data_IF_742079654389
#
_entry.id   IF_742079654389
#
_cell.length_a   1.000
_cell.length_b   1.000
_cell.length_c   1.000
_cell.angle_alpha   90.00
_cell.angle_beta   90.00
_cell.angle_gamma   90.00
#
_symmetry.space_group_name_H-M   'P 1'
#
loop_
_entity.id
_entity.type
_entity.pdbx_description
1 polymer ?
#
# COMPACT_ATOMS: atom_id res chain seq x y z
N UNK A 1 6.12 -51.70 2.43
CA UNK A 1 5.60 -50.66 1.48
C UNK A 1 4.49 -49.41 2.02
N UNK A 2 3.68 -50.13 3.06
CA UNK A 2 2.79 -49.00 4.11
C UNK A 2 3.33 -47.87 4.39
N UNK A 3 4.64 -47.44 4.38
CA UNK A 3 5.27 -46.18 5.33
C UNK A 3 5.50 -45.15 4.00
N UNK A 4 5.37 -45.63 3.00
CA UNK A 4 5.67 -44.37 1.65
C UNK A 4 4.50 -44.13 0.98
N UNK A 5 3.35 -44.56 1.07
CA UNK A 5 1.57 -44.63 1.07
C UNK A 5 1.54 -43.09 2.18
N UNK A 6 1.76 -43.46 3.34
CA UNK A 6 1.13 -42.49 4.73
C UNK A 6 2.46 -41.02 4.13
N UNK A 7 3.57 -41.04 3.67
CA UNK A 7 4.03 -39.89 3.73
C UNK A 7 3.53 -39.57 2.44
N UNK A 8 3.40 -40.18 1.31
CA UNK A 8 2.78 -38.99 0.09
C UNK A 8 1.43 -38.66 0.09
N UNK A 9 0.59 -39.30 1.06
CA UNK A 9 -0.92 -38.56 1.72
C UNK A 9 -0.58 -37.56 2.54
N UNK A 10 0.41 -37.49 3.29
CA UNK A 10 0.65 -36.51 4.20
C UNK A 10 1.29 -35.04 3.53
N UNK A 11 2.18 -35.74 2.93
CA UNK A 11 2.52 -34.70 1.46
C UNK A 11 1.84 -33.72 1.05
N UNK A 12 1.09 -34.56 0.54
CA UNK A 12 -0.46 -33.97 -0.53
C UNK A 12 -1.29 -33.00 0.82
N UNK A 13 -1.30 -33.72 1.64
CA UNK A 13 -2.31 -32.90 2.15
C UNK A 13 -1.63 -31.57 3.19
N UNK A 14 -0.58 -31.58 3.38
CA UNK A 14 0.71 -30.07 3.64
C UNK A 14 0.26 -29.43 1.82
N UNK A 15 0.55 -30.11 0.80
CA UNK A 15 0.68 -28.85 -0.30
C UNK A 15 -1.19 -28.48 -0.41
N UNK A 16 -2.10 -29.35 -0.18
CA UNK A 16 -3.65 -28.75 -0.04
C UNK A 16 -3.77 -27.84 0.90
N UNK A 17 -3.38 -27.98 2.05
CA UNK A 17 -3.50 -26.98 3.17
C UNK A 17 -2.52 -25.43 2.99
N UNK A 18 -1.11 -25.64 2.24
CA UNK A 18 -0.24 -24.43 1.93
C UNK A 18 -0.91 -23.62 1.03
N UNK A 19 -1.82 -24.15 0.06
CA UNK A 19 -2.51 -23.76 -1.17
C UNK A 19 -3.82 -23.17 -0.21
N UNK A 20 -4.71 -23.60 -0.26
CA UNK A 20 -5.59 -23.17 0.99
C UNK A 20 -5.75 -22.22 1.26
N UNK A 21 -4.07 -22.31 2.36
CA UNK A 21 -3.74 -21.10 3.08
C UNK A 21 -3.78 -19.60 2.44
N UNK A 22 -2.59 -20.22 1.24
CA UNK A 22 -2.51 -19.08 0.25
C UNK A 22 -3.30 -18.23 -0.17
N UNK A 23 -4.35 -19.19 -0.73
CA UNK A 23 -5.51 -18.46 -1.71
C UNK A 23 -6.66 -17.62 -0.65
N UNK A 24 -6.88 -18.35 0.32
CA UNK A 24 -7.62 -17.61 1.54
C UNK A 24 -6.81 -16.01 2.04
N UNK A 25 -5.47 -16.32 2.40
CA UNK A 25 -4.62 -14.94 2.50
C UNK A 25 -4.56 -13.81 1.17
N UNK A 26 -4.24 -15.12 0.24
CA UNK A 26 -4.18 -13.95 -0.93
C UNK A 26 -5.99 -12.78 -0.93
N UNK A 27 -7.17 -13.75 -1.17
CA UNK A 27 -8.21 -12.80 -0.98
C UNK A 27 -8.35 -11.98 -0.02
N UNK A 28 -7.60 -12.50 1.27
CA UNK A 28 -7.73 -11.31 2.62
C UNK A 28 -7.05 -10.29 2.49
N UNK A 29 -5.66 -10.23 1.67
CA UNK A 29 -4.87 -9.44 1.54
C UNK A 29 -5.76 -8.69 0.55
N UNK A 30 -6.11 -8.97 -0.38
CA UNK A 30 -6.50 -8.35 -1.62
C UNK A 30 -8.01 -7.33 -1.25
N UNK A 31 -8.80 -7.54 -0.33
CA UNK A 31 -9.58 -6.53 0.36
C UNK A 31 -8.44 -5.69 1.29
N UNK A 32 -7.91 -6.19 2.06
CA UNK A 32 -7.47 -4.82 2.90
C UNK A 32 -6.47 -3.74 1.69
N UNK A 33 -6.12 -4.30 0.61
CA UNK A 33 -5.37 -3.51 -0.57
C UNK A 33 -6.30 -2.68 -1.23
N UNK A 34 -7.66 -3.15 -1.85
CA UNK A 34 -8.60 -2.52 -2.06
C UNK A 34 -9.06 -1.13 -0.92
N UNK A 35 -9.12 -1.82 0.29
CA UNK A 35 -9.80 -0.76 1.27
C UNK A 35 -8.56 0.27 1.19
N UNK A 36 -7.18 -0.29 1.42
CA UNK A 36 -6.70 0.92 1.92
C UNK A 36 -6.28 2.18 0.42
N UNK A 37 -6.27 1.47 -0.98
CA UNK A 37 -6.69 2.68 -2.44
C UNK A 37 -7.92 2.99 -1.97
N UNK A 38 -9.06 2.64 -1.86
CA UNK A 38 -10.16 3.49 -1.43
C UNK A 38 -10.52 4.49 -0.82
N UNK A 39 -9.85 3.90 0.62
CA UNK A 39 -9.41 5.37 1.66
C UNK A 39 -8.24 6.51 1.03
N UNK A 40 -7.81 6.08 0.76
CA UNK A 40 -6.36 6.76 0.26
C UNK A 40 -6.86 8.07 -1.33
N UNK A 41 -7.58 7.20 -1.96
CA UNK A 41 -8.47 8.23 -3.22
C UNK A 41 -9.22 8.77 -2.56
N UNK A 42 -10.23 8.87 -1.75
CA UNK A 42 -10.98 9.54 -1.55
C UNK A 42 -10.42 10.84 0.00
N UNK A 43 -9.77 10.52 0.22
CA UNK A 43 -8.55 11.51 1.00
C UNK A 43 -8.41 12.17 0.39
N UNK A 44 -7.29 11.72 -0.82
CA UNK A 44 -6.75 12.76 -1.89
C UNK A 44 -7.60 13.62 -1.98
N UNK A 45 -9.10 12.73 -2.75
CA UNK A 45 -9.73 13.80 -3.45
C UNK A 45 -10.79 15.00 -2.88
N UNK A 46 -11.23 14.52 -1.36
CA UNK A 46 -11.26 15.60 -0.66
C UNK A 46 -10.27 16.72 -0.58
N UNK A 47 -8.87 16.54 -0.18
CA UNK A 47 -8.14 17.23 0.56
C UNK A 47 -7.85 18.42 -1.16
N UNK A 48 -8.09 17.86 -2.66
CA UNK A 48 -7.73 18.19 -3.23
C UNK A 48 -9.11 18.94 -3.70
N UNK A 49 -10.57 19.03 -3.47
CA UNK A 49 -11.31 19.90 -2.90
C UNK A 49 -10.98 21.20 -2.47
N UNK A 50 -10.52 20.76 -0.97
CA UNK A 50 -10.08 21.85 -0.25
C UNK A 50 -9.18 22.86 -0.67
N UNK A 51 -8.22 22.17 -1.43
CA UNK A 51 -7.05 23.06 -1.60
C UNK A 51 -7.80 24.30 -2.88
N UNK A 52 -8.90 23.66 -3.71
CA UNK A 52 -9.46 25.04 -4.26
C UNK A 52 -10.07 26.30 -3.47
N UNK A 53 -10.45 26.03 -2.24
CA UNK A 53 -10.54 26.90 -1.33
C UNK A 53 -9.45 27.38 -0.01
N UNK A 54 -8.97 26.75 -0.12
CA UNK A 54 -7.38 26.73 0.98
C UNK A 54 -6.19 26.15 0.80
N UNK A 55 -5.21 27.11 0.22
CA UNK A 55 -3.66 26.79 -0.21
C UNK A 55 -3.54 25.68 0.49
N UNK A 56 -3.09 24.41 0.79
CA UNK A 56 -2.76 23.38 1.36
C UNK A 56 -1.13 22.79 1.29
N UNK A 57 -0.33 23.09 2.20
CA UNK A 57 1.08 22.39 1.75
C UNK A 57 0.62 20.68 1.77
N UNK A 58 1.46 20.42 0.33
CA UNK A 58 1.96 19.12 0.25
C UNK A 58 2.17 18.28 1.06
N UNK A 59 2.53 18.86 2.20
CA UNK A 59 3.73 17.46 3.29
C UNK A 59 1.93 17.32 4.03
N UNK A 60 0.85 17.79 3.81
CA UNK A 60 -0.22 17.15 4.49
C UNK A 60 -0.84 15.43 3.63
N UNK A 61 -0.38 15.59 2.30
CA UNK A 61 -0.32 13.99 1.76
C UNK A 61 0.19 13.04 1.90
N UNK A 62 1.16 13.47 3.02
CA UNK A 62 2.39 12.85 3.56
C UNK A 62 1.64 12.09 4.56
N UNK A 63 1.22 13.36 5.27
CA UNK A 63 0.39 12.57 6.64
C UNK A 63 -0.43 12.04 6.32
N UNK A 64 -1.59 12.05 5.56
CA UNK A 64 -3.11 11.28 5.39
C UNK A 64 -2.47 10.26 4.49
N UNK A 65 -1.61 9.77 4.04
CA UNK A 65 -0.52 8.56 3.69
C UNK A 65 -0.47 7.49 5.12
N UNK A 66 0.45 8.07 6.44
CA UNK A 66 0.37 7.55 6.96
C UNK A 66 -1.14 7.83 8.24
N UNK A 67 -2.09 8.48 8.14
CA UNK A 67 -3.23 8.45 8.84
C UNK A 67 -3.91 6.94 8.25
N UNK A 68 -4.09 6.83 6.80
CA UNK A 68 -4.53 5.97 6.05
C UNK A 68 -4.10 4.63 6.53
N UNK A 69 -2.84 4.46 6.43
CA UNK A 69 -2.36 3.43 6.46
C UNK A 69 -2.24 2.67 7.78
N UNK A 70 -1.95 3.61 9.13
CA UNK A 70 -2.71 2.95 10.56
C UNK A 70 -4.13 2.70 10.62
N UNK A 71 -4.78 3.47 9.91
CA UNK A 71 -5.60 2.79 10.00
C UNK A 71 -6.55 1.59 9.15
N UNK A 72 -6.06 1.28 8.46
CA UNK A 72 -5.64 0.35 8.11
C UNK A 72 -5.30 -1.11 8.70
N UNK A 73 -4.49 -0.41 8.95
CA UNK A 73 -3.11 -1.58 10.37
C UNK A 73 -4.10 -1.79 11.42
N UNK A 74 -5.06 -1.02 11.84
CA UNK A 74 -6.28 -0.72 12.89
C UNK A 74 -7.14 -2.03 12.86
N UNK A 75 -7.91 -1.59 11.29
CA UNK A 75 -8.97 -2.07 10.97
C UNK A 75 -8.42 -3.82 10.89
N UNK A 76 -7.49 -4.42 10.22
CA UNK A 76 -6.70 -5.88 10.28
C UNK A 76 -6.82 -6.06 11.70
N UNK A 77 -5.93 -5.23 12.95
CA UNK A 77 -5.76 -6.05 13.94
C UNK A 77 -7.21 -6.45 14.55
N UNK A 78 -8.02 -5.30 14.52
CA UNK A 78 -9.47 -5.58 15.35
C UNK A 78 -10.23 -6.57 14.65
N UNK A 79 -10.12 -6.91 13.35
CA UNK A 79 -10.71 -8.12 12.80
C UNK A 79 -10.01 -9.13 12.75
N UNK A 80 -8.61 -9.58 13.23
CA UNK A 80 -8.04 -10.63 12.75
C UNK A 80 -7.56 -10.79 14.28
N UNK A 81 -8.15 -10.07 15.16
CA UNK A 81 -7.06 -10.34 16.68
C UNK A 81 -5.80 -10.62 16.69
N UNK A 82 -4.89 -10.12 15.71
CA UNK A 82 -3.42 -10.80 15.23
C UNK A 82 -2.50 -10.01 14.59
N UNK A 83 -1.06 -9.68 15.04
CA UNK A 83 -0.39 -9.41 14.26
C UNK A 83 -0.43 -9.66 12.60
N UNK A 84 0.02 -9.12 11.78
CA UNK A 84 0.48 -9.43 10.35
C UNK A 84 1.86 -10.43 10.56
N UNK A 85 1.00 -11.67 10.23
CA UNK A 85 2.65 -12.43 9.91
C UNK A 85 3.69 -11.66 8.65
N UNK A 86 5.01 -11.84 8.81
CA UNK A 86 5.95 -11.40 8.19
C UNK A 86 5.80 -10.98 6.86
N UNK A 87 5.36 -11.83 5.90
CA UNK A 87 4.68 -12.15 4.46
C UNK A 87 4.06 -11.74 4.54
N UNK A 88 2.60 -11.23 5.26
CA UNK A 88 1.64 -10.52 5.40
C UNK A 88 1.77 -8.56 5.09
N UNK A 89 2.82 -8.64 6.23
CA UNK A 89 3.38 -7.27 6.47
C UNK A 89 4.40 -6.52 5.08
N UNK A 90 4.75 -7.56 4.47
CA UNK A 90 5.45 -7.56 3.05
C UNK A 90 4.20 -7.15 2.06
N UNK A 91 3.73 -7.88 1.54
CA UNK A 91 2.21 -7.71 0.75
C UNK A 91 1.15 -6.66 1.18
N UNK A 92 1.17 -6.42 2.50
CA UNK A 92 0.40 -4.82 2.45
C UNK A 92 1.34 -3.59 2.27
N UNK A 93 2.54 -3.67 2.52
CA UNK A 93 3.79 -2.55 2.24
C UNK A 93 3.71 -2.49 0.55
N UNK A 94 3.70 -3.80 -0.35
CA UNK A 94 4.23 -3.48 -1.48
C UNK A 94 2.96 -3.03 -2.25
N UNK A 95 1.94 -4.09 -1.49
CA UNK A 95 0.97 -3.58 -2.30
C UNK A 95 0.22 -1.96 -2.28
N UNK A 96 0.36 -1.81 -1.23
CA UNK A 96 -0.05 -0.24 -0.85
C UNK A 96 0.88 0.77 -1.55
N UNK A 97 1.90 0.93 -1.86
CA UNK A 97 2.69 0.96 -2.65
C UNK A 97 2.48 1.46 -4.26
N UNK A 98 2.11 -0.15 -4.79
CA UNK A 98 1.34 -0.66 -5.68
C UNK A 98 0.14 0.62 -5.88
N UNK A 99 -0.81 0.21 -5.10
CA UNK A 99 -2.00 1.46 -4.61
C UNK A 99 -1.65 3.04 -5.23
N UNK A 100 -0.52 3.44 -4.43
CA UNK A 100 -0.42 4.93 -4.25
C UNK A 100 0.34 5.40 -5.62
N UNK A 101 1.05 4.18 -6.17
CA UNK A 101 1.37 4.87 -7.35
C UNK A 101 0.18 4.86 -8.82
N UNK A 102 -0.37 3.58 -8.48
CA UNK A 102 -2.08 3.97 -9.14
C UNK A 102 -2.70 5.20 -9.47
N UNK A 103 -3.17 5.30 -8.11
CA UNK A 103 -3.34 6.67 -8.00
C UNK A 103 -2.57 8.25 -8.53
N UNK A 104 -1.56 8.07 -7.98
CA UNK A 104 -0.87 9.32 -8.71
C UNK A 104 -0.91 9.06 -9.73
N UNK A 105 -0.72 8.07 -10.54
CA UNK A 105 -0.71 7.86 -12.42
C UNK A 105 -2.00 8.60 -13.24
N UNK A 106 -3.50 8.20 -11.90
CA UNK A 106 -4.61 8.39 -12.42
C UNK A 106 -4.37 9.91 -12.70
N UNK A 107 -4.13 10.57 -11.28
CA UNK A 107 -4.34 12.33 -11.44
C UNK A 107 -3.15 12.71 -12.01
N UNK A 108 -2.27 12.52 -12.60
CA UNK A 108 -1.16 12.42 -13.32
C UNK A 108 -2.22 12.77 -14.71
N UNK A 109 -2.59 11.46 -15.20
CA UNK A 109 -3.33 10.89 -16.54
C UNK A 109 -4.31 12.50 -16.67
N UNK A 110 -5.24 12.65 -15.56
CA UNK A 110 -5.62 13.62 -15.13
C UNK A 110 -5.41 14.92 -15.30
N UNK A 111 -4.60 15.04 -15.03
CA UNK A 111 -3.87 16.97 -15.51
C UNK A 111 -3.38 17.17 -16.95
N UNK A 112 -2.94 15.96 -17.20
CA UNK A 112 -2.52 16.14 -18.94
C UNK A 112 -3.91 16.11 -20.07
N UNK A 113 -4.88 15.59 -19.61
CA UNK A 113 -6.41 16.00 -20.04
C UNK A 113 -7.20 17.44 -19.95
N UNK A 114 -6.77 18.15 -18.56
CA UNK A 114 -7.62 18.89 -18.46
C UNK A 114 -6.64 20.44 -18.07
N UNK A 115 -5.04 20.36 -18.13
CA UNK A 115 -4.45 21.47 -18.34
C UNK A 115 -3.35 21.52 -19.28
N UNK A 116 -2.96 22.07 -20.27
CA UNK A 116 -2.32 22.29 -20.72
C UNK A 116 -0.55 22.35 -20.61
N UNK A 117 -0.39 21.47 -19.76
CA UNK A 117 0.64 21.32 -18.86
C UNK A 117 1.63 20.71 -19.70
N UNK A 118 2.33 21.53 -20.08
CA UNK A 118 3.88 21.37 -21.12
C UNK A 118 4.89 20.93 -20.24
N UNK A 119 4.73 18.94 -20.44
CA UNK A 119 5.65 18.32 -19.47
C UNK A 119 7.04 18.59 -19.98
N UNK A 120 7.00 18.76 -21.36
CA UNK A 120 8.24 18.97 -22.55
C UNK A 120 9.57 20.04 -21.88
N UNK A 121 9.06 21.32 -21.21
CA UNK A 121 9.61 21.95 -20.65
C UNK A 121 10.18 21.80 -19.39
N UNK A 122 9.34 21.20 -18.73
CA UNK A 122 9.88 20.44 -16.96
C UNK A 122 11.08 19.76 -17.22
N UNK A 123 11.03 18.44 -18.25
CA UNK A 123 11.60 17.27 -18.75
C UNK A 123 12.99 17.50 -19.26
N UNK A 124 13.11 18.67 -19.96
CA UNK A 124 14.60 19.46 -20.78
C UNK A 124 15.04 20.45 -19.78
N UNK A 125 14.17 21.13 -18.97
CA UNK A 125 15.38 21.71 -17.57
C UNK A 125 16.13 20.82 -16.35
N UNK A 126 15.38 19.70 -15.76
CA UNK A 126 16.27 19.08 -15.10
C UNK A 126 16.67 17.88 -15.70
N UNK A 127 17.84 17.39 -15.54
CA UNK A 127 18.77 16.44 -15.96
C UNK A 127 18.39 14.93 -15.61
N UNK A 128 18.03 13.90 -16.24
CA UNK A 128 17.31 12.56 -15.90
C UNK A 128 18.17 12.28 -14.51
N UNK A 129 19.29 11.94 -13.97
CA UNK A 129 19.77 11.91 -12.65
C UNK A 129 19.29 12.29 -11.75
N UNK A 130 18.86 13.48 -12.01
CA UNK A 130 17.88 14.75 -10.84
C UNK A 130 16.62 14.38 -10.88
N UNK A 131 15.86 13.07 -11.85
CA UNK A 131 14.92 12.41 -11.63
C UNK A 131 14.61 11.35 -11.31
N UNK A 132 15.67 10.59 -11.10
CA UNK A 132 16.12 9.16 -10.94
C UNK A 132 16.51 9.45 -9.02
N UNK A 133 16.56 10.26 -8.57
CA UNK A 133 17.31 10.54 -7.61
C UNK A 133 16.00 10.91 -6.09
N UNK A 134 15.11 11.62 -7.22
CA UNK A 134 13.42 11.73 -6.80
C UNK A 134 12.95 10.91 -6.69
N UNK A 135 12.48 10.40 -7.15
CA UNK A 135 11.52 9.20 -7.73
C UNK A 135 12.53 8.25 -6.44
N UNK A 136 13.91 7.73 -6.05
CA UNK A 136 14.17 7.19 -5.09
C UNK A 136 14.08 7.48 -4.30
N UNK A 137 13.93 9.07 -3.58
CA UNK A 137 13.80 9.06 -1.97
C UNK A 137 12.11 8.96 -2.06
N UNK A 138 11.60 10.05 -3.42
CA UNK A 138 9.90 9.61 -2.71
C UNK A 138 9.70 8.22 -2.76
N UNK A 139 10.14 7.28 -3.23
CA UNK A 139 10.01 5.82 -3.03
C UNK A 139 10.05 5.37 -1.30
N UNK A 140 11.51 5.88 -1.43
CA UNK A 140 12.38 5.44 -0.03
C UNK A 140 11.73 6.20 1.56
N UNK A 141 10.68 7.37 1.09
CA UNK A 141 9.95 7.71 2.34
C UNK A 141 8.78 7.26 2.34
N UNK A 142 7.85 6.91 0.69
CA UNK A 142 6.55 5.78 1.25
C UNK A 142 6.95 4.36 1.72
N UNK A 143 7.59 3.83 1.37
CA UNK A 143 8.42 2.55 2.10
C UNK A 143 8.61 2.66 3.60
N UNK A 144 8.88 3.46 3.75
CA UNK A 144 9.21 3.72 5.65
C UNK A 144 8.00 4.32 6.20
N UNK A 145 7.48 4.89 5.60
CA UNK A 145 5.81 5.27 6.00
C UNK A 145 5.07 3.97 6.34
N UNK A 146 4.92 3.20 5.43
CA UNK A 146 4.33 2.06 5.38
C UNK A 146 4.97 0.96 5.97
N UNK A 147 6.10 0.59 6.48
CA UNK A 147 7.09 0.21 7.28
C UNK A 147 6.41 0.35 8.56
N UNK A 148 6.62 1.48 8.95
CA UNK A 148 5.86 2.17 10.47
C UNK A 148 5.02 2.06 10.72
N UNK A 149 3.98 2.02 9.69
CA UNK A 149 2.55 1.92 10.07
C UNK A 149 2.17 0.21 10.11
N UNK A 150 2.84 -0.34 9.70
CA UNK A 150 2.57 -1.72 9.76
C UNK A 150 3.17 -2.57 10.60
N UNK A 151 4.34 -1.65 11.11
CA UNK A 151 5.29 -2.39 12.23
C UNK A 151 4.82 -2.08 13.54
N UNK A 152 5.23 -0.84 13.89
CA UNK A 152 4.92 -0.13 15.00
C UNK A 152 3.53 -0.03 15.61
N UNK A 153 2.70 0.90 14.61
CA UNK A 153 0.93 0.91 14.84
C UNK A 153 0.19 -0.31 15.57
N UNK A 154 0.91 -1.51 14.39
CA UNK A 154 0.06 -2.62 14.95
C UNK A 154 0.55 -2.75 16.64
N UNK A 155 1.58 -2.86 16.81
CA UNK A 155 1.75 -3.08 18.47
C UNK A 155 0.81 -2.49 19.53
N UNK A 156 0.88 -1.28 18.97
CA UNK A 156 -0.24 -0.54 20.06
C UNK A 156 -1.59 -0.96 20.32
N UNK A 157 -2.23 -1.35 18.95
CA UNK A 157 -3.68 -1.84 18.72
C UNK A 157 -3.64 -3.03 19.63
N UNK A 158 -2.88 -4.06 19.91
CA UNK A 158 -3.35 -5.33 20.22
C UNK A 158 -2.85 -5.60 22.04
N UNK A 159 -3.17 -4.31 22.29
CA UNK A 159 -3.28 -3.67 24.03
C UNK A 159 -4.30 -3.25 23.93
N UNK A 160 -5.71 -3.81 23.85
CA UNK A 160 -6.93 -3.19 24.46
C UNK A 160 -8.01 -4.40 24.85
#
# INVERSE_FOLDING_TARGET
MRVIFNLKSIYANYLTITLLKNFILGNLMRFYLILFTVFYFLSVFITSIINIFINIPDAVNIALLFIVSTTIASIFINKEKRLPTTGEKQQLVWGSICGTTFIQLLYLAFILCYEDFNISYTIHQVPVWIWLLILFIVFGIEYFIFYMSYACCAKFFLKK
#
